data_IF_623252865853
#
_entry.id   IF_623252865853
#
_cell.length_a   1.000
_cell.length_b   1.000
_cell.length_c   1.000
_cell.angle_alpha   90.00
_cell.angle_beta   90.00
_cell.angle_gamma   90.00
#
_symmetry.space_group_name_H-M   'P 1'
#
loop_
_entity.id
_entity.type
_entity.pdbx_description
1 polymer ?
#
# COMPACT_ATOMS: atom_id res chain seq x y z
N UNK A 1 -5.43 -9.48 -12.89
CA UNK A 1 -6.57 -9.71 -13.41
C UNK A 1 -7.20 -9.06 -12.21
N UNK A 2 -6.62 -9.10 -11.07
CA UNK A 2 -7.23 -8.54 -9.68
C UNK A 2 -8.29 -7.31 -10.22
N UNK A 3 -7.89 -6.00 -10.69
CA UNK A 3 -8.13 -4.82 -11.17
C UNK A 3 -9.63 -5.41 -11.53
N UNK A 4 -9.68 -6.12 -12.57
CA UNK A 4 -10.90 -6.60 -13.28
C UNK A 4 -11.95 -7.05 -12.82
N UNK A 5 -11.27 -7.33 -11.50
CA UNK A 5 -12.41 -8.40 -10.60
C UNK A 5 -13.19 -7.71 -9.92
N UNK A 6 -12.41 -6.06 -9.68
CA UNK A 6 -12.80 -5.38 -8.55
C UNK A 6 -13.26 -4.23 -9.54
N UNK A 7 -13.38 -4.33 -10.82
CA UNK A 7 -13.83 -2.77 -11.32
C UNK A 7 -15.22 -1.85 -11.09
N UNK A 8 -15.77 -2.82 -10.54
CA UNK A 8 -17.68 -2.48 -10.11
C UNK A 8 -17.35 -1.95 -9.09
N UNK A 9 -16.41 -2.21 -8.02
CA UNK A 9 -16.19 -2.14 -5.88
C UNK A 9 -15.47 -0.48 -6.73
N UNK A 10 -14.62 -0.51 -7.35
CA UNK A 10 -13.70 0.92 -7.96
C UNK A 10 -15.13 1.78 -7.99
N UNK A 11 -15.28 1.41 -8.90
CA UNK A 11 -16.63 2.46 -9.45
C UNK A 11 -17.85 3.02 -8.49
N UNK A 12 -18.35 1.73 -7.58
CA UNK A 12 -19.39 1.83 -6.40
C UNK A 12 -18.63 3.03 -5.40
N UNK A 13 -17.20 2.98 -4.83
CA UNK A 13 -16.43 4.41 -4.63
C UNK A 13 -16.43 5.71 -5.16
N UNK A 14 -17.07 5.59 -6.46
CA UNK A 14 -17.02 7.53 -7.53
C UNK A 14 -15.72 7.07 -8.23
N UNK A 15 -15.11 5.68 -8.05
CA UNK A 15 -13.52 5.41 -8.62
C UNK A 15 -13.59 5.52 -10.41
N UNK A 16 -12.94 6.39 -11.43
CA UNK A 16 -12.79 5.24 -12.57
C UNK A 16 -11.83 4.73 -12.88
N UNK A 17 -11.46 3.83 -13.63
CA UNK A 17 -9.80 2.81 -13.43
C UNK A 17 -10.02 3.06 -15.36
N UNK A 18 -8.37 3.72 -15.46
CA UNK A 18 -7.79 3.29 -16.47
C UNK A 18 -6.09 2.49 -16.67
N UNK A 19 -5.82 2.22 -17.38
CA UNK A 19 -4.16 1.56 -17.23
C UNK A 19 -3.33 2.04 -18.70
N UNK A 20 -2.31 2.58 -18.49
CA UNK A 20 -1.71 2.98 -19.25
C UNK A 20 -0.26 1.99 -19.79
N UNK A 21 -0.11 1.74 -20.45
CA UNK A 21 0.94 0.94 -21.67
C UNK A 21 1.52 1.89 -22.60
N UNK A 22 2.92 1.41 -22.91
CA UNK A 22 3.89 2.01 -24.18
C UNK A 22 3.35 0.80 -25.29
N UNK A 23 2.49 0.10 -25.14
CA UNK A 23 1.97 -0.81 -26.21
C UNK A 23 1.37 0.02 -27.31
N UNK A 24 1.22 -0.81 -28.54
CA UNK A 24 0.61 0.10 -29.46
C UNK A 24 -1.37 -0.77 -29.20
N UNK A 25 -2.24 0.23 -29.58
CA UNK A 25 -3.42 0.30 -29.32
C UNK A 25 -4.19 -1.45 -29.79
N UNK A 26 -3.51 -1.53 -31.14
CA UNK A 26 -3.83 -3.20 -31.30
C UNK A 26 -3.46 -4.45 -30.48
N UNK A 27 -2.07 -4.16 -29.55
CA UNK A 27 -2.07 -5.52 -28.72
C UNK A 27 -2.71 -4.90 -27.92
N UNK A 28 -2.93 -4.08 -27.43
CA UNK A 28 -4.17 -3.43 -26.11
C UNK A 28 -5.23 -3.85 -26.42
N UNK A 29 -5.85 -3.96 -27.26
CA UNK A 29 -7.33 -4.35 -27.62
C UNK A 29 -7.45 -5.66 -27.84
N UNK A 30 -6.42 -6.34 -28.14
CA UNK A 30 -6.38 -7.79 -28.28
C UNK A 30 -6.36 -8.31 -26.82
N UNK A 31 -5.03 -7.91 -26.10
CA UNK A 31 -5.17 -8.20 -24.85
C UNK A 31 -6.38 -7.59 -23.66
N UNK A 32 -7.42 -6.75 -23.80
CA UNK A 32 -8.43 -6.56 -23.45
C UNK A 32 -9.54 -7.50 -23.60
N UNK A 33 -9.69 -7.89 -24.95
CA UNK A 33 -10.73 -9.08 -25.66
C UNK A 33 -10.50 -10.81 -25.23
N UNK A 34 -9.28 -10.41 -24.78
CA UNK A 34 -8.26 -12.28 -24.22
C UNK A 34 -8.96 -12.04 -22.86
N UNK A 35 -8.79 -11.09 -21.98
CA UNK A 35 -8.75 -11.21 -20.60
C UNK A 35 -9.93 -10.65 -20.25
N UNK A 36 -10.45 -10.45 -20.96
CA UNK A 36 -12.52 -9.78 -21.03
C UNK A 36 -12.11 -8.38 -19.95
N UNK A 37 -11.18 -7.60 -20.62
CA UNK A 37 -10.77 -6.10 -19.49
C UNK A 37 -11.42 -5.57 -20.08
N UNK A 38 -12.94 -4.60 -18.93
CA UNK A 38 -13.54 -3.76 -19.53
C UNK A 38 -13.65 -2.15 -18.88
N UNK A 39 -12.41 -1.91 -18.57
CA UNK A 39 -11.65 -0.52 -18.22
C UNK A 39 -10.89 -0.11 -19.29
N UNK A 40 -10.54 1.22 -19.66
CA UNK A 40 -10.04 1.79 -20.72
C UNK A 40 -8.11 1.33 -20.79
N UNK A 41 -7.74 0.73 -21.62
CA UNK A 41 -6.35 0.54 -21.73
C UNK A 41 -5.95 1.46 -22.34
N UNK A 42 -4.95 2.70 -22.11
CA UNK A 42 -4.74 3.40 -23.32
C UNK A 42 -2.85 3.44 -23.42
N UNK A 43 -3.07 3.76 -25.05
CA UNK A 43 -1.62 3.43 -25.56
C UNK A 43 -1.12 4.68 -25.36
N UNK A 44 0.37 4.44 -25.01
CA UNK A 44 1.11 5.62 -24.74
C UNK A 44 2.60 4.93 -25.72
N UNK A 45 2.59 4.85 -26.80
CA UNK A 45 3.30 4.81 -28.22
C UNK A 45 4.78 6.17 -27.74
N UNK A 46 5.95 5.56 -27.64
CA UNK A 46 6.85 6.57 -27.60
C UNK A 46 6.65 6.64 -25.81
N UNK A 47 6.18 6.51 -24.81
CA UNK A 47 6.31 6.49 -23.52
C UNK A 47 6.22 7.99 -23.21
N UNK A 48 5.52 8.72 -23.91
CA UNK A 48 5.29 10.46 -23.51
C UNK A 48 4.62 10.71 -22.39
N UNK A 49 3.44 10.12 -21.82
CA UNK A 49 2.95 10.50 -20.93
C UNK A 49 3.71 9.52 -19.27
N UNK A 50 3.94 8.37 -19.79
CA UNK A 50 4.60 7.97 -18.78
C UNK A 50 6.04 8.63 -18.36
N UNK A 51 6.67 8.66 -19.22
CA UNK A 51 7.84 10.17 -18.63
C UNK A 51 7.04 10.99 -18.10
N UNK A 52 6.48 12.01 -18.52
CA UNK A 52 5.60 13.22 -17.78
C UNK A 52 5.81 12.62 -16.75
N UNK A 53 5.12 11.52 -16.31
CA UNK A 53 4.90 11.25 -14.95
C UNK A 53 5.95 10.54 -13.90
N UNK A 54 7.16 10.97 -14.93
CA UNK A 54 8.51 10.31 -14.02
C UNK A 54 8.16 9.22 -13.55
N UNK A 55 7.84 7.65 -14.50
CA UNK A 55 7.93 6.77 -13.84
C UNK A 55 8.80 5.92 -15.15
N UNK A 56 9.34 5.90 -16.19
CA UNK A 56 9.81 5.29 -17.09
C UNK A 56 11.18 4.75 -16.57
N UNK A 57 11.07 3.58 -17.02
CA UNK A 57 11.97 2.48 -16.69
C UNK A 57 13.40 2.81 -17.28
N UNK A 58 14.59 3.67 -16.75
CA UNK A 58 15.14 4.24 -17.49
C UNK A 58 16.66 2.99 -17.43
N UNK A 59 16.55 2.24 -16.82
CA UNK A 59 17.32 0.44 -16.49
C UNK A 59 17.15 0.23 -17.48
N UNK A 60 15.83 0.06 -18.01
CA UNK A 60 15.70 -1.06 -19.33
C UNK A 60 16.30 -0.30 -20.35
N UNK A 61 15.79 1.02 -20.75
CA UNK A 61 16.22 2.19 -21.92
C UNK A 61 18.14 1.80 -21.61
N UNK A 62 18.49 2.38 -20.47
CA UNK A 62 19.59 2.23 -20.38
C UNK A 62 20.86 0.93 -20.63
N UNK A 63 19.90 -0.23 -20.15
CA UNK A 63 20.25 -1.60 -20.60
C UNK A 63 20.49 -1.88 -22.34
N UNK A 64 19.88 -1.14 -23.08
CA UNK A 64 19.58 -2.10 -24.39
C UNK A 64 20.20 -0.38 -25.63
N UNK A 65 20.10 0.69 -24.76
CA UNK A 65 20.56 2.38 -25.36
C UNK A 65 21.98 2.21 -25.17
N UNK A 66 22.24 4.17 -25.86
CA UNK A 66 23.31 4.43 -25.68
C UNK A 66 24.77 4.76 -24.78
N UNK A 67 23.29 4.63 -23.81
CA UNK A 67 24.28 4.48 -22.08
C UNK A 67 24.93 3.29 -21.38
N UNK A 68 24.41 2.72 -22.41
CA UNK A 68 25.19 1.07 -21.91
C UNK A 68 26.09 0.94 -21.83
N UNK A 69 27.32 2.30 -21.84
CA UNK A 69 28.75 1.71 -21.85
C UNK A 69 29.42 1.74 -20.69
N UNK A 70 28.15 3.07 -19.95
CA UNK A 70 29.17 3.27 -18.69
C UNK A 70 28.77 1.99 -17.74
N UNK A 71 30.36 2.15 -17.02
CA UNK A 71 30.24 0.70 -16.25
C UNK A 71 29.52 0.64 -14.95
N UNK A 72 29.14 1.86 -14.27
CA UNK A 72 28.01 1.91 -12.82
C UNK A 72 26.51 1.49 -13.91
N UNK A 73 26.27 2.13 -14.62
CA UNK A 73 25.02 1.79 -15.22
C UNK A 73 25.07 -0.11 -16.05
N UNK A 74 26.23 -0.37 -16.29
CA UNK A 74 26.39 -1.59 -16.59
C UNK A 74 26.49 -2.57 -15.67
N UNK A 75 26.81 -2.33 -14.13
CA UNK A 75 26.40 -3.12 -13.10
C UNK A 75 24.88 -3.28 -12.43
N UNK A 76 23.95 -1.86 -12.94
CA UNK A 76 23.21 -2.21 -12.29
C UNK A 76 21.94 -2.98 -13.69
N UNK A 77 22.50 -2.52 -14.72
CA UNK A 77 21.41 -3.50 -15.55
C UNK A 77 22.08 -4.91 -15.45
N UNK A 78 23.43 -5.22 -15.28
CA UNK A 78 23.29 -6.78 -15.12
C UNK A 78 22.76 -7.42 -13.82
N UNK A 79 22.19 -6.67 -12.79
CA UNK A 79 21.93 -7.20 -11.63
C UNK A 79 19.83 -6.95 -12.04
N UNK A 80 19.69 -5.50 -12.53
CA UNK A 80 18.18 -6.19 -13.32
C UNK A 80 17.76 -7.00 -13.99
N UNK A 81 19.28 -7.43 -15.38
CA UNK A 81 18.76 -8.52 -16.55
C UNK A 81 18.87 -9.89 -15.89
N UNK A 82 19.93 -10.28 -14.70
CA UNK A 82 19.51 -11.65 -14.01
C UNK A 82 18.75 -11.73 -13.25
N UNK A 83 17.89 -10.50 -12.56
CA UNK A 83 16.63 -10.56 -11.83
C UNK A 83 15.36 -10.56 -13.39
N UNK A 84 15.21 -10.08 -14.22
CA UNK A 84 13.96 -9.81 -14.82
C UNK A 84 14.12 -10.67 -16.30
N UNK A 85 15.13 -9.91 -16.58
CA UNK A 85 15.28 -10.84 -18.32
C UNK A 85 15.35 -9.70 -19.27
N UNK A 86 16.26 -8.72 -19.34
CA UNK A 86 16.42 -7.62 -20.44
C UNK A 86 15.68 -8.19 -21.75
N UNK A 87 15.35 -7.24 -22.43
CA UNK A 87 15.09 -7.37 -24.13
C UNK A 87 14.74 -5.95 -24.56
N UNK A 88 15.45 -5.48 -25.64
CA UNK A 88 15.10 -4.46 -26.54
C UNK A 88 13.64 -4.00 -26.30
N UNK A 89 12.65 -5.24 -26.19
CA UNK A 89 11.24 -4.95 -26.05
C UNK A 89 11.09 -4.03 -24.81
N UNK A 90 12.05 -3.87 -23.81
CA UNK A 90 11.99 -3.05 -22.37
C UNK A 90 11.94 -1.49 -22.53
N UNK A 91 12.38 -1.39 -23.92
CA UNK A 91 12.78 0.44 -23.86
C UNK A 91 11.37 0.84 -24.07
N UNK A 92 11.02 1.82 -22.89
CA UNK A 92 9.60 2.68 -23.12
C UNK A 92 8.84 1.76 -22.00
N UNK A 93 9.19 0.80 -21.24
CA UNK A 93 8.74 0.46 -20.25
C UNK A 93 8.47 1.35 -19.37
N UNK A 94 7.35 1.38 -18.13
CA UNK A 94 7.16 2.17 -17.12
C UNK A 94 7.47 1.19 -15.90
N UNK A 95 8.00 1.76 -15.08
CA UNK A 95 7.93 1.55 -13.83
C UNK A 95 6.62 1.09 -13.20
N UNK A 96 6.28 -0.04 -12.32
CA UNK A 96 5.20 -0.06 -12.23
C UNK A 96 4.27 0.86 -11.14
N UNK A 97 3.36 1.70 -11.13
CA UNK A 97 3.00 2.80 -10.43
C UNK A 97 1.07 2.78 -10.19
N UNK A 98 0.81 3.08 -9.32
CA UNK A 98 -0.90 3.77 -10.06
C UNK A 98 -0.86 5.10 -9.13
N UNK A 99 -1.53 5.36 -9.90
CA UNK A 99 -2.02 7.09 -9.90
C UNK A 99 -3.37 7.49 -9.32
N UNK A 100 -3.85 8.07 -8.45
CA UNK A 100 -5.58 8.67 -7.62
C UNK A 100 -4.80 9.69 -8.15
N UNK A 101 -6.01 10.29 -9.05
CA UNK A 101 -6.59 11.89 -9.37
C UNK A 101 -7.99 12.27 -9.25
N UNK A 102 -7.80 13.64 -8.93
CA UNK A 102 -9.28 14.36 -9.00
C UNK A 102 -9.58 14.69 -10.08
N UNK A 103 -10.55 15.03 -9.76
CA UNK A 103 -11.19 15.08 -11.19
C UNK A 103 -10.90 16.08 -12.10
N UNK A 104 -10.11 17.15 -11.30
CA UNK A 104 -9.42 18.07 -11.88
C UNK A 104 -8.04 17.90 -12.89
N UNK A 105 -8.18 16.31 -13.07
CA UNK A 105 -6.71 15.64 -13.37
C UNK A 105 -5.99 15.89 -12.12
N UNK A 106 -5.40 16.26 -11.09
CA UNK A 106 -4.29 16.57 -9.97
C UNK A 106 -4.12 15.47 -9.25
N UNK A 107 -2.56 14.84 -9.44
CA UNK A 107 -2.62 13.71 -8.58
C UNK A 107 -3.06 13.86 -7.01
N UNK A 108 -3.59 13.38 -5.97
CA UNK A 108 -4.21 12.88 -4.89
C UNK A 108 -3.59 11.63 -3.99
N UNK A 109 -2.79 11.29 -4.78
CA UNK A 109 -2.07 9.82 -4.14
C UNK A 109 -1.28 9.14 -5.20
N UNK A 110 -0.32 8.59 -5.20
CA UNK A 110 0.91 7.71 -6.10
C UNK A 110 0.97 6.72 -4.78
N UNK A 111 1.36 5.88 -5.54
CA UNK A 111 1.52 4.18 -5.17
C UNK A 111 2.80 3.87 -5.98
N UNK A 112 4.10 3.74 -5.33
CA UNK A 112 5.18 3.41 -6.22
C UNK A 112 5.96 1.93 -5.57
N UNK A 113 6.24 0.75 -6.15
CA UNK A 113 7.19 -0.15 -5.69
C UNK A 113 8.45 -0.24 -5.98
N UNK A 114 9.19 -0.08 -4.96
CA UNK A 114 10.55 0.02 -4.25
C UNK A 114 11.38 -1.22 -5.39
N UNK A 115 10.74 -2.16 -5.59
CA UNK A 115 11.16 -3.54 -6.85
C UNK A 115 10.36 -3.50 -6.93
N UNK A 116 10.18 -4.16 -8.46
CA UNK A 116 9.60 -4.31 -9.92
C UNK A 116 8.69 -5.33 -9.16
N UNK A 117 8.70 -6.14 -8.32
CA UNK A 117 7.88 -7.84 -8.18
C UNK A 117 6.97 -7.45 -7.38
N UNK A 118 7.23 -5.90 -6.36
CA UNK A 118 6.16 -5.65 -4.95
C UNK A 118 5.40 -5.17 -6.07
N UNK A 119 4.10 -5.31 -5.51
CA UNK A 119 2.37 -4.62 -6.06
C UNK A 119 1.64 -4.05 -5.09
N UNK A 120 1.04 -3.27 -4.72
CA UNK A 120 0.04 -2.71 -4.12
C UNK A 120 -1.40 -3.57 -4.65
N UNK A 121 -1.79 -4.30 -3.51
CA UNK A 121 -3.83 -4.53 -3.05
C UNK A 121 -4.47 -3.63 -3.48
N UNK A 122 -5.35 -4.39 -4.28
CA UNK A 122 -6.45 -3.20 -4.86
C UNK A 122 -7.23 -2.50 -3.10
N UNK A 123 -7.30 -4.08 -2.77
CA UNK A 123 -7.50 -3.78 -1.17
C UNK A 123 -6.85 -2.53 -0.56
N UNK A 124 -5.71 -2.40 -0.44
CA UNK A 124 -4.51 -1.51 0.41
C UNK A 124 -4.68 0.13 -0.68
N UNK A 125 -5.02 -0.25 -1.49
CA UNK A 125 -5.37 1.22 -2.10
C UNK A 125 -6.93 1.65 -1.84
N UNK A 126 -7.93 0.97 -1.93
CA UNK A 126 -8.85 1.05 -1.30
C UNK A 126 -8.82 1.79 0.16
N UNK A 127 -8.56 0.73 0.77
CA UNK A 127 -8.28 1.31 2.13
C UNK A 127 -8.07 2.79 2.12
N UNK A 128 -6.52 2.84 1.19
CA UNK A 128 -6.18 4.46 1.68
C UNK A 128 -6.81 5.97 1.38
N UNK A 129 -7.63 5.39 0.16
CA UNK A 129 -8.30 6.68 -0.21
C UNK A 129 -10.12 6.66 0.41
N UNK A 130 -9.82 5.97 1.50
CA UNK A 130 -11.19 5.93 2.70
C UNK A 130 -12.48 5.33 2.16
N UNK A 131 -12.13 4.34 1.19
CA UNK A 131 -12.84 2.93 0.75
C UNK A 131 -12.68 1.80 1.92
N UNK A 132 -13.84 1.01 1.63
CA UNK A 132 -13.20 -0.39 2.58
C UNK A 132 -12.36 -1.79 1.91
N UNK A 133 -11.82 -2.06 2.77
CA UNK A 133 -10.77 -3.21 2.09
C UNK A 133 -11.88 -4.54 2.37
N UNK A 134 -11.29 -5.63 1.95
CA UNK A 134 -12.48 -6.64 1.91
C UNK A 134 -12.72 -7.05 3.09
N UNK A 135 -13.47 -7.74 2.90
CA UNK A 135 -14.43 -8.13 4.37
C UNK A 135 -13.61 -8.98 5.22
N UNK A 136 -12.54 -8.88 5.86
CA UNK A 136 -11.50 -9.72 6.28
C UNK A 136 -12.35 -9.82 8.06
N UNK A 137 -12.39 -10.87 8.30
CA UNK A 137 -12.80 -10.45 10.15
C UNK A 137 -11.64 -10.27 10.89
N UNK A 138 -12.22 -8.95 11.60
CA UNK A 138 -11.07 -8.33 12.32
C UNK A 138 -11.27 -8.85 13.79
N UNK A 139 -10.10 -8.74 14.63
CA UNK A 139 -10.07 -8.85 15.86
C UNK A 139 -10.49 -7.50 16.70
N UNK A 140 -11.18 -7.96 17.64
CA UNK A 140 -11.84 -6.94 18.60
C UNK A 140 -11.30 -6.43 19.79
N UNK A 141 -10.71 -5.49 20.12
CA UNK A 141 -9.83 -5.45 21.60
C UNK A 141 -10.87 -4.07 22.19
N UNK A 142 -11.09 -4.33 23.61
CA UNK A 142 -11.81 -3.36 24.30
C UNK A 142 -10.80 -2.88 25.61
N UNK A 143 -10.50 -1.81 25.54
CA UNK A 143 -9.75 -1.14 26.73
C UNK A 143 -10.39 -0.20 27.69
N UNK A 144 -9.82 0.73 28.87
CA UNK A 144 -10.81 1.31 30.13
C UNK A 144 -10.86 2.77 28.90
N UNK A 145 -10.08 3.27 28.08
CA UNK A 145 -10.07 4.21 27.48
C UNK A 145 -10.39 3.99 25.72
N UNK A 146 -10.84 3.18 25.32
CA UNK A 146 -11.12 3.13 24.18
C UNK A 146 -11.64 1.56 23.69
N UNK A 147 -12.22 1.24 22.26
CA UNK A 147 -12.52 0.24 21.40
C UNK A 147 -11.38 0.08 20.30
N UNK A 148 -11.12 -0.88 19.84
CA UNK A 148 -10.19 -1.17 18.48
C UNK A 148 -10.94 -2.26 18.03
N UNK A 149 -10.75 -2.37 16.56
CA UNK A 149 -10.62 -2.94 15.75
C UNK A 149 -9.79 -3.05 14.84
N UNK A 150 -9.25 -4.45 14.06
CA UNK A 150 -7.92 -4.68 13.40
C UNK A 150 -8.24 -5.46 12.64
N UNK A 151 -7.67 -5.18 11.37
CA UNK A 151 -7.59 -6.12 10.09
C UNK A 151 -6.96 -6.04 9.35
N UNK A 152 -6.54 -7.13 8.48
CA UNK A 152 -5.74 -6.78 7.24
C UNK A 152 -6.86 -6.27 6.14
N UNK A 153 -5.97 -5.56 4.97
CA UNK A 153 -6.73 -5.54 3.90
C UNK A 153 -7.00 -6.45 2.74
N UNK A 154 -6.38 -7.84 3.13
CA UNK A 154 -6.11 -8.93 2.29
C UNK A 154 -6.48 -10.18 2.75
N UNK A 155 -7.66 -10.67 2.38
CA UNK A 155 -8.05 -12.20 2.99
C UNK A 155 -6.60 -13.73 2.85
N UNK A 156 -5.81 -13.00 2.00
CA UNK A 156 -4.72 -13.87 1.60
C UNK A 156 -3.49 -13.04 0.94
N UNK A 157 -2.33 -13.52 1.06
CA UNK A 157 -0.90 -12.39 0.59
C UNK A 157 -0.08 -13.38 -0.12
N UNK A 158 0.72 -12.75 -0.96
CA UNK A 158 1.85 -13.57 -1.69
C UNK A 158 3.14 -12.82 -1.50
N UNK A 159 4.30 -13.24 -1.40
CA UNK A 159 5.40 -12.41 -1.62
C UNK A 159 5.21 -11.65 -2.59
N UNK A 160 5.65 -10.21 -2.96
CA UNK A 160 5.33 -9.45 -3.89
C UNK A 160 4.43 -8.60 -2.99
N UNK A 161 3.18 -9.14 -2.04
CA UNK A 161 2.72 -7.81 -2.16
C UNK A 161 2.39 -6.50 -1.10
N UNK A 162 2.13 -5.23 -1.13
CA UNK A 162 1.58 -4.45 -0.32
C UNK A 162 0.63 -4.26 -0.23
N UNK A 163 0.35 -4.99 1.20
CA UNK A 163 -0.94 -4.85 1.71
C UNK A 163 -1.15 -3.53 2.75
N UNK A 164 -2.62 -3.25 3.48
CA UNK A 164 -2.62 -2.97 4.60
C UNK A 164 -3.70 -3.32 5.52
N UNK A 165 -2.87 -2.69 6.80
CA UNK A 165 -3.51 -3.36 8.22
C UNK A 165 -4.55 -1.76 8.69
N UNK A 166 -6.07 -2.37 8.73
CA UNK A 166 -6.23 -1.02 9.24
C UNK A 166 -6.67 -1.41 10.97
N UNK A 167 -6.20 -0.18 11.46
CA UNK A 167 -6.94 -0.30 13.10
C UNK A 167 -7.84 0.98 13.32
N UNK A 168 -8.81 0.57 13.74
CA UNK A 168 -10.30 1.21 13.74
C UNK A 168 -10.29 1.61 15.04
N UNK A 169 -10.10 2.98 15.74
CA UNK A 169 -9.84 3.34 17.08
C UNK A 169 -10.84 4.15 17.76
N UNK A 170 -11.71 3.51 18.57
CA UNK A 170 -13.16 4.56 18.95
C UNK A 170 -12.75 4.98 20.55
N UNK A 171 -12.59 5.93 20.47
CA UNK A 171 -12.10 6.77 22.24
C UNK A 171 -13.50 6.77 22.82
N UNK A 172 -13.43 5.91 24.29
CA UNK A 172 -14.65 5.85 24.89
C UNK A 172 -15.42 7.56 24.91
N UNK A 173 -16.29 7.65 26.09
CA UNK A 173 -16.82 8.59 26.24
C UNK A 173 -16.21 9.80 27.05
N UNK A 174 -15.95 10.79 26.75
CA UNK A 174 -15.28 11.93 27.19
C UNK A 174 -13.73 11.77 26.99
N UNK A 175 -12.92 10.77 26.57
CA UNK A 175 -11.60 10.21 26.22
C UNK A 175 -11.33 10.78 25.04
N UNK A 176 -9.73 11.15 25.37
CA UNK A 176 -9.24 11.70 23.73
C UNK A 176 -7.86 11.39 23.60
N UNK A 177 -7.11 10.81 22.31
CA UNK A 177 -6.04 10.58 22.20
C UNK A 177 -4.99 11.71 21.36
N UNK A 178 -3.76 11.47 21.53
CA UNK A 178 -3.12 12.66 21.03
C UNK A 178 -2.41 12.22 19.44
N UNK A 179 -2.68 12.94 18.57
CA UNK A 179 -2.66 12.88 17.41
C UNK A 179 -0.66 13.62 16.93
N UNK A 180 -0.46 13.23 15.92
CA UNK A 180 1.04 13.95 15.40
C UNK A 180 0.90 15.14 15.41
N UNK A 181 2.02 15.69 15.98
CA UNK A 181 2.09 17.29 16.52
C UNK A 181 1.64 17.85 18.07
N UNK A 182 1.66 16.81 18.90
CA UNK A 182 1.24 16.79 19.86
C UNK A 182 2.38 16.79 20.71
N UNK A 183 3.20 17.51 21.32
CA UNK A 183 4.26 17.82 22.35
C UNK A 183 4.17 17.54 23.84
N UNK A 184 5.01 16.48 24.30
CA UNK A 184 4.90 16.26 25.85
C UNK A 184 3.65 14.85 26.16
N UNK A 185 3.32 14.36 24.93
CA UNK A 185 2.30 13.16 25.02
C UNK A 185 2.97 11.98 24.15
N UNK A 186 2.52 10.60 24.59
CA UNK A 186 2.73 9.33 23.79
C UNK A 186 1.34 9.70 22.60
N UNK A 187 1.84 9.94 21.72
CA UNK A 187 0.97 10.05 20.15
C UNK A 187 0.76 8.61 20.06
N UNK A 188 -0.50 8.35 19.78
CA UNK A 188 -1.37 7.18 19.64
C UNK A 188 -0.36 6.62 18.07
N UNK A 189 -0.08 5.75 17.71
CA UNK A 189 0.83 4.48 16.79
C UNK A 189 0.61 3.18 16.63
N UNK A 190 0.80 2.27 15.50
CA UNK A 190 0.75 1.20 15.29
C UNK A 190 2.45 1.08 15.52
N UNK A 191 2.67 0.09 15.84
CA UNK A 191 4.18 -0.45 15.89
C UNK A 191 4.14 -2.06 15.42
N UNK A 192 4.77 -2.31 14.37
CA UNK A 192 5.34 -3.52 13.64
C UNK A 192 6.47 -4.05 14.70
N UNK A 193 6.56 -5.44 14.92
CA UNK A 193 7.79 -6.33 15.44
C UNK A 193 8.78 -6.51 14.03
N UNK A 194 10.12 -6.20 14.35
CA UNK A 194 10.52 -6.98 13.00
C UNK A 194 10.66 -8.03 12.64
N UNK A 195 10.64 -8.38 11.84
CA UNK A 195 11.01 -9.91 11.41
C UNK A 195 11.22 -10.00 9.56
N UNK A 196 11.69 -10.88 9.61
CA UNK A 196 12.24 -11.11 7.81
C UNK A 196 11.42 -11.21 6.87
N UNK A 197 11.83 -10.45 6.15
CA UNK A 197 11.02 -10.39 4.64
C UNK A 197 9.54 -9.92 5.28
N UNK A 198 9.52 -8.79 5.88
CA UNK A 198 8.03 -8.14 5.78
C UNK A 198 8.77 -7.00 6.67
N UNK A 199 8.10 -5.60 5.67
CA UNK A 199 9.07 -3.95 6.38
C UNK A 199 7.49 -3.53 6.07
N UNK A 200 7.35 -2.40 7.75
CA UNK A 200 6.67 -2.01 8.17
C UNK A 200 6.46 -0.50 6.94
N UNK A 201 5.69 0.38 6.46
CA UNK A 201 5.71 1.80 6.19
C UNK A 201 5.52 2.71 7.37
N UNK A 202 5.72 4.10 7.21
CA UNK A 202 4.82 4.78 8.46
C UNK A 202 3.51 4.81 8.38
N UNK A 203 3.32 4.24 9.52
CA UNK A 203 1.58 4.98 9.51
C UNK A 203 1.05 6.05 8.98
N UNK A 204 -0.08 6.04 8.68
CA UNK A 204 -1.09 6.78 7.84
C UNK A 204 -2.31 7.51 9.14
N UNK A 205 -2.19 8.98 9.24
CA UNK A 205 -2.84 9.01 9.78
C UNK A 205 -4.23 9.73 9.56
N UNK A 206 -5.30 9.88 10.09
CA UNK A 206 -6.51 10.61 9.45
C UNK A 206 -6.19 12.22 9.92
N UNK A 207 -7.03 12.96 9.69
CA UNK A 207 -6.69 14.51 9.97
C UNK A 207 -7.68 14.22 11.44
N UNK A 208 -6.53 15.09 11.91
CA UNK A 208 -6.75 15.49 13.91
C UNK A 208 -7.55 16.52 14.03
N UNK A 209 -8.03 16.67 15.27
CA UNK A 209 -8.68 17.77 15.89
C UNK A 209 -7.81 18.88 16.91
N UNK A 210 -8.18 20.10 17.02
CA UNK A 210 -7.41 20.85 18.11
C UNK A 210 -8.20 20.57 19.30
N UNK A 211 -7.87 20.35 20.36
CA UNK A 211 -8.30 20.17 21.36
C UNK A 211 -7.86 21.45 22.35
N UNK A 212 -8.38 21.97 23.02
CA UNK A 212 -8.32 23.62 23.89
C UNK A 212 -8.37 23.12 25.36
N UNK A 213 -7.01 22.65 26.63
CA UNK A 213 -7.21 22.86 27.49
C UNK A 213 -7.08 23.65 28.42
N UNK A 214 -8.38 24.23 28.59
CA UNK A 214 -8.24 25.55 29.15
C UNK A 214 -7.73 25.70 31.08
N UNK A 215 -7.49 24.96 31.64
CA UNK A 215 -6.96 25.40 32.56
C UNK A 215 -5.38 25.57 32.88
N UNK A 216 -4.79 25.00 31.47
CA UNK A 216 -3.37 25.28 31.09
C UNK A 216 -3.25 26.26 29.87
N UNK A 217 -4.29 26.74 29.88
CA UNK A 217 -4.06 27.18 28.01
C UNK A 217 -3.19 26.65 27.02
N UNK A 218 -3.31 25.52 26.83
CA UNK A 218 -2.89 24.65 26.05
C UNK A 218 -3.15 23.90 24.59
N UNK A 219 -3.15 24.08 23.55
CA UNK A 219 -4.06 23.86 22.10
C UNK A 219 -2.69 22.88 21.54
N UNK A 220 -3.64 21.03 21.31
CA UNK A 220 -2.74 20.07 21.67
C UNK A 220 -3.44 19.30 20.15
N UNK A 221 -2.92 18.56 19.44
CA UNK A 221 -3.67 17.80 18.23
C UNK A 221 -4.36 16.46 18.90
N UNK A 222 -5.61 16.38 18.81
CA UNK A 222 -6.00 14.58 19.08
C UNK A 222 -7.42 14.26 18.51
N UNK A 223 -7.98 13.05 18.69
CA UNK A 223 -8.33 12.36 18.21
C UNK A 223 -9.32 11.91 19.29
N UNK A 224 -10.67 12.50 18.99
CA UNK A 224 -12.29 12.58 20.04
C UNK A 224 -13.41 11.89 19.84
N UNK A 225 -13.19 11.63 18.02
CA UNK A 225 -14.42 10.98 17.29
C UNK A 225 -13.62 9.71 16.80
N UNK A 226 -14.30 8.39 16.65
CA UNK A 226 -13.46 7.35 15.83
C UNK A 226 -13.13 7.66 14.74
N UNK A 227 -11.84 7.13 14.29
CA UNK A 227 -10.90 7.10 13.20
C UNK A 227 -10.08 5.80 13.40
N UNK A 228 -9.43 5.97 11.74
CA UNK A 228 -8.85 4.56 11.58
C UNK A 228 -7.21 4.92 11.06
N UNK A 229 -6.38 4.46 12.00
CA UNK A 229 -5.22 4.39 11.49
C UNK A 229 -5.12 3.21 10.12
N UNK A 230 -3.80 3.44 9.04
CA UNK A 230 -3.85 2.72 8.40
C UNK A 230 -1.84 2.52 8.49
N UNK A 231 -1.58 1.22 8.30
CA UNK A 231 -0.20 0.72 8.56
C UNK A 231 0.11 0.08 6.82
N UNK A 232 0.55 0.22 6.13
CA UNK A 232 1.12 -0.36 4.92
C UNK A 232 2.53 -1.44 5.25
N UNK A 233 2.20 -2.57 4.89
CA UNK A 233 3.37 -3.79 4.85
C UNK A 233 3.53 -4.44 3.59
N UNK A 234 4.81 -4.81 3.34
CA UNK A 234 5.41 -4.92 2.20
C UNK A 234 6.15 -6.50 2.76
N UNK A 235 5.31 -7.48 2.05
CA UNK A 235 5.97 -8.68 2.24
C UNK A 235 6.81 -8.89 0.90
N UNK A 236 8.50 -9.03 1.15
CA UNK A 236 9.32 -8.89 0.55
C UNK A 236 9.15 -10.10 -0.81
N UNK A 237 9.24 -9.78 -1.85
CA UNK A 237 9.44 -10.14 -3.54
C UNK A 237 10.51 -11.13 -4.00
N UNK A 238 11.62 -10.80 -3.29
CA UNK A 238 12.79 -11.35 -3.87
C UNK A 238 13.12 -12.85 -3.87
N UNK A 239 13.48 -13.39 -4.61
CA UNK A 239 14.27 -14.91 -4.41
C UNK A 239 14.65 -15.60 -2.96
N UNK A 240 15.14 -14.96 -2.51
CA UNK A 240 14.96 -15.62 -1.06
C UNK A 240 13.56 -15.30 -0.13
N UNK A 241 13.27 -14.64 -0.02
CA UNK A 241 11.77 -14.19 0.57
C UNK A 241 11.03 -14.99 0.13
N UNK A 242 10.92 -15.13 -1.21
CA UNK A 242 10.22 -16.37 -1.85
C UNK A 242 10.55 -17.96 -1.28
N UNK A 243 12.04 -18.24 -1.34
CA UNK A 243 12.09 -19.48 -1.02
C UNK A 243 11.47 -20.02 0.47
N UNK A 244 12.28 -18.59 0.83
CA UNK A 244 12.10 -18.34 2.70
C UNK A 244 10.28 -19.00 3.10
N UNK A 245 9.03 -18.59 2.00
CA UNK A 245 7.72 -18.29 2.83
C UNK A 245 7.23 -19.56 1.78
N UNK A 246 7.71 -20.94 1.17
CA UNK A 246 7.19 -21.52 0.35
C UNK A 246 6.61 -22.68 0.99
N UNK A 247 5.70 -23.25 0.83
CA UNK A 247 4.88 -23.95 1.47
C UNK A 247 4.46 -23.78 2.90
N UNK A 248 4.86 -22.41 3.19
CA UNK A 248 4.16 -21.98 4.33
C UNK A 248 2.16 -21.32 4.04
N UNK A 249 1.25 -21.89 5.34
CA UNK A 249 -0.15 -21.76 5.05
C UNK A 249 -0.32 -20.03 5.09
N UNK A 250 0.57 -19.65 6.19
CA UNK A 250 0.12 -18.52 6.91
C UNK A 250 1.16 -17.34 7.26
N UNK A 251 1.37 -16.08 7.39
CA UNK A 251 2.52 -15.10 7.67
C UNK A 251 2.21 -14.66 9.40
N UNK A 252 2.15 -14.81 10.15
CA UNK A 252 1.99 -14.17 11.07
C UNK A 252 2.82 -13.00 11.42
N UNK A 253 2.07 -11.15 11.46
CA UNK A 253 2.36 -10.22 12.00
C UNK A 253 2.37 -9.43 13.41
N UNK A 254 3.10 -9.59 14.03
CA UNK A 254 2.48 -8.92 15.28
C UNK A 254 3.25 -7.80 15.66
N UNK A 255 2.33 -6.65 16.40
CA UNK A 255 3.07 -5.58 16.59
C UNK A 255 1.78 -5.15 17.67
N UNK A 256 1.50 -3.62 18.34
CA UNK A 256 1.51 -3.05 19.39
C UNK A 256 0.21 -1.98 18.78
N UNK A 257 -1.20 -1.47 19.07
CA UNK A 257 -0.95 0.11 19.60
C UNK A 257 -0.95 0.51 20.45
N UNK A 258 -0.05 1.70 20.35
CA UNK A 258 0.82 2.58 21.69
C UNK A 258 0.08 3.63 21.60
N UNK A 259 -0.82 4.10 22.58
CA UNK A 259 -0.82 5.66 22.89
C UNK A 259 -1.58 6.19 24.20
N UNK A 260 -1.62 7.06 24.16
CA UNK A 260 -2.39 7.93 25.88
C UNK A 260 -3.30 8.48 25.81
N UNK A 261 -4.19 7.95 26.51
CA UNK A 261 -5.14 8.61 26.92
C UNK A 261 -5.79 9.99 27.85
N UNK A 262 -6.43 10.75 27.64
CA UNK A 262 -6.68 11.56 28.61
C UNK A 262 -8.38 11.62 28.77
N UNK A 263 -8.58 12.76 29.67
CA UNK A 263 -9.94 13.28 29.70
C UNK A 263 -9.94 14.40 30.04
N UNK A 264 -10.94 15.80 30.52
CA UNK A 264 -10.89 16.32 30.76
C UNK A 264 -10.30 16.96 32.37
N UNK A 265 -9.82 15.82 33.25
CA UNK A 265 -8.85 16.10 34.12
C UNK A 265 -7.50 15.01 34.68
N UNK A 266 -8.05 14.23 33.82
CA UNK A 266 -6.87 13.05 34.14
C UNK A 266 -5.92 12.99 32.76
N UNK A 267 -4.77 12.22 32.96
CA UNK A 267 -4.54 11.88 31.87
C UNK A 267 -3.68 11.22 32.23
N UNK A 268 -4.00 9.82 31.40
CA UNK A 268 -3.78 8.05 32.00
C UNK A 268 -2.28 7.76 31.62
N UNK A 269 -1.00 7.18 32.36
CA UNK A 269 -0.15 6.79 31.45
C UNK A 269 -0.23 5.96 29.96
N UNK A 270 0.81 6.09 29.14
CA UNK A 270 0.89 5.58 28.00
C UNK A 270 0.70 3.95 28.30
N UNK A 271 -0.13 3.31 27.20
CA UNK A 271 -0.60 2.09 26.87
C UNK A 271 -0.19 1.57 25.81
N UNK A 272 -0.14 0.18 25.68
CA UNK A 272 0.35 -0.82 24.92
C UNK A 272 -0.43 -1.86 24.74
N UNK A 273 -1.52 -1.91 23.66
CA UNK A 273 -2.15 -3.05 23.36
C UNK A 273 -1.16 -3.82 22.26
N UNK A 274 -1.66 -5.12 22.70
CA UNK A 274 -0.76 -6.02 21.93
C UNK A 274 -1.78 -6.41 20.53
N UNK A 275 -1.14 -6.57 19.29
CA UNK A 275 -1.49 -6.80 18.00
C UNK A 275 -1.38 -8.02 17.54
N UNK A 276 -1.87 -8.79 16.61
CA UNK A 276 -1.40 -10.33 15.76
C UNK A 276 -2.30 -10.35 14.42
N UNK A 277 -1.93 -10.34 13.49
CA UNK A 277 -2.71 -10.25 12.23
C UNK A 277 -1.51 -11.77 11.56
N UNK A 278 -2.71 -13.27 11.80
CA UNK A 278 -2.18 -14.00 11.02
C UNK A 278 -3.10 -14.17 9.69
N UNK A 279 -2.20 -14.20 8.43
CA UNK A 279 -2.68 -13.59 7.24
C UNK A 279 -2.23 -15.31 5.88
N UNK A 280 -3.46 -15.83 5.55
CA UNK A 280 -3.05 -16.84 4.77
C UNK A 280 -2.19 -16.72 3.34
N UNK A 281 -0.98 -17.09 3.23
CA UNK A 281 -0.27 -17.10 2.14
C UNK A 281 -0.95 -18.03 0.73
N UNK A 282 -1.09 -17.23 -0.42
CA UNK A 282 -1.03 -17.56 -1.36
C UNK A 282 0.39 -17.84 -2.45
N UNK A 283 0.42 -19.24 -3.28
CA UNK A 283 1.14 -18.79 -4.05
C UNK A 283 1.09 -17.65 -5.08
N UNK A 284 2.38 -17.25 -5.47
CA UNK A 284 2.68 -16.46 -7.16
C UNK A 284 2.32 -17.11 -8.30
N UNK A 285 0.89 -16.20 -9.21
CA UNK A 285 0.70 -16.75 -10.50
C UNK A 285 1.96 -16.35 -10.90
N UNK A 286 2.82 -17.60 -10.92
CA UNK A 286 3.93 -17.51 -12.54
C UNK A 286 3.53 -17.81 -13.21
N UNK A 287 2.38 -18.52 -13.77
CA UNK A 287 2.34 -19.05 -15.00
C UNK A 287 1.72 -18.31 -16.12
N UNK A 288 2.58 -18.00 -17.00
CA UNK A 288 1.84 -17.65 -18.43
C UNK A 288 0.98 -18.02 -18.98
N UNK A 289 -0.15 -17.16 -19.06
CA UNK A 289 -1.41 -18.08 -19.81
C UNK A 289 -1.01 -18.29 -21.29
N UNK A 290 -1.69 -19.84 -21.60
CA UNK A 290 -1.30 -20.31 -23.05
C UNK A 290 -1.74 -18.84 -23.76
N UNK A 291 -0.27 -19.11 -24.91
CA UNK A 291 -0.48 -17.99 -26.40
C UNK A 291 -1.75 -19.08 -27.02
N UNK A 292 -2.35 -17.74 -27.25
CA UNK A 292 -3.68 -17.63 -28.45
C UNK A 292 -2.94 -18.24 -29.79
#
# INVERSE_FOLDING_TARGET
MELQGRVKELQDTGLGLAAISYDPPEILASFSRQRGITFPLLSDVGSATITRYGILNTVADEAVGPHAKDPEVAADIKKYVSAVGASARMVGIAFPGTFILDRSGRVQSRFFEDFYIERNTVSSIMMRVGGKGDAVAGTQVSTAHLEVRTYPSEAAIAPGNRFSIGVDVTPKRGMHLYAPGASGYRVVGVSILPQPFVRALPVKYPASEIYVFKPLNERVQVYQKPFTLVQEIIVEGQPEAQAALRGKESLTIAGSLEYQACDDKVCFNPTSVPMSWTIPLRSLITERPPRP
#
